data_IF_372925502282
#
_entry.id   IF_372925502282
#
_cell.length_a   1.000
_cell.length_b   1.000
_cell.length_c   1.000
_cell.angle_alpha   90.00
_cell.angle_beta   90.00
_cell.angle_gamma   90.00
#
_symmetry.space_group_name_H-M   'P 1'
#
loop_
_entity.id
_entity.type
_entity.pdbx_description
1 polymer ?
#
# COMPACT_ATOMS: atom_id res chain seq x y z
N UNK A 1 -34.62 -4.51 -20.03
CA UNK A 1 -33.38 -5.28 -19.67
C UNK A 1 -32.56 -4.48 -18.80
N UNK A 2 -33.20 -5.65 -17.48
CA UNK A 2 -32.16 -5.28 -16.39
C UNK A 2 -30.69 -6.19 -16.52
N UNK A 3 -29.53 -4.69 -16.59
CA UNK A 3 -28.48 -4.81 -16.72
C UNK A 3 -27.76 -5.79 -15.02
N UNK A 4 -27.64 -7.04 -15.59
CA UNK A 4 -26.78 -8.27 -14.99
C UNK A 4 -25.42 -7.00 -14.39
N UNK A 5 -25.66 -6.04 -13.18
CA UNK A 5 -24.03 -6.05 -12.42
C UNK A 5 -23.64 -6.97 -12.34
N UNK A 6 -22.31 -7.44 -12.81
CA UNK A 6 -21.07 -8.82 -12.70
C UNK A 6 -20.30 -8.27 -11.55
N UNK A 7 -20.75 -8.82 -10.31
CA UNK A 7 -20.36 -8.56 -9.20
C UNK A 7 -18.90 -8.80 -8.82
N UNK A 8 -18.09 -8.29 -9.31
CA UNK A 8 -16.46 -8.32 -9.29
C UNK A 8 -15.86 -8.60 -7.61
N UNK A 9 -15.73 -9.56 -7.69
CA UNK A 9 -14.95 -10.29 -6.65
C UNK A 9 -13.37 -10.64 -6.10
N UNK A 10 -12.66 -9.54 -5.41
CA UNK A 10 -11.41 -9.83 -5.35
C UNK A 10 -10.92 -10.64 -4.17
N UNK A 11 -10.30 -11.44 -4.07
CA UNK A 11 -9.64 -12.53 -3.44
C UNK A 11 -7.98 -12.20 -3.21
N UNK A 12 -7.62 -11.97 -1.78
CA UNK A 12 -6.25 -11.58 -1.83
C UNK A 12 -5.63 -12.63 -0.63
N UNK A 13 -4.76 -12.66 -0.67
CA UNK A 13 -3.95 -14.21 0.36
C UNK A 13 -2.62 -13.42 1.02
N UNK A 14 -2.55 -12.92 2.48
CA UNK A 14 -1.83 -12.60 2.96
C UNK A 14 -1.16 -13.51 3.87
N UNK A 15 0.00 -14.00 4.26
CA UNK A 15 0.40 -14.66 5.14
C UNK A 15 1.93 -13.96 5.82
N UNK A 16 2.22 -14.41 6.71
CA UNK A 16 3.41 -14.08 7.77
C UNK A 16 3.67 -15.34 7.51
N UNK A 17 5.61 -14.78 6.82
CA UNK A 17 6.40 -16.22 6.30
C UNK A 17 7.45 -16.30 7.33
N UNK A 18 7.97 -15.14 8.08
CA UNK A 18 8.78 -15.18 9.34
C UNK A 18 9.03 -14.23 9.98
N UNK A 19 10.06 -13.80 10.79
CA UNK A 19 10.51 -12.66 11.60
C UNK A 19 10.94 -11.49 10.44
N UNK A 20 11.11 -11.73 9.49
CA UNK A 20 11.09 -10.72 8.25
C UNK A 20 10.54 -10.05 7.33
N UNK A 21 9.20 -10.60 7.46
CA UNK A 21 7.87 -10.09 6.97
C UNK A 21 6.77 -10.90 6.67
N UNK A 22 6.08 -10.62 5.73
CA UNK A 22 4.93 -11.45 5.24
C UNK A 22 4.70 -11.46 3.53
N UNK A 23 3.86 -11.87 2.79
CA UNK A 23 3.89 -12.10 1.28
C UNK A 23 2.28 -11.63 1.13
N UNK A 24 1.79 -11.10 0.09
CA UNK A 24 0.26 -11.10 -0.33
C UNK A 24 0.66 -12.28 -1.50
N UNK A 25 -0.40 -12.71 -1.70
CA UNK A 25 -0.61 -13.74 -2.78
C UNK A 25 -2.06 -13.74 -3.59
N UNK A 26 -1.77 -13.89 -5.08
CA UNK A 26 -3.05 -13.31 -5.82
C UNK A 26 -2.86 -14.38 -6.84
N UNK A 27 -3.16 -15.45 -7.61
CA UNK A 27 -2.96 -16.52 -8.57
C UNK A 27 -1.19 -17.04 -8.66
N UNK A 28 -0.55 -16.02 -9.43
CA UNK A 28 0.93 -16.32 -10.05
C UNK A 28 1.70 -15.23 -9.46
N UNK A 29 1.13 -14.43 -8.94
CA UNK A 29 1.53 -12.99 -8.40
C UNK A 29 1.50 -13.01 -6.59
N UNK A 30 3.12 -12.56 -6.61
CA UNK A 30 3.09 -12.00 -4.75
C UNK A 30 4.12 -11.33 -4.90
N UNK A 31 3.86 -10.38 -3.89
CA UNK A 31 4.15 -8.75 -3.01
C UNK A 31 4.76 -9.28 -2.05
N UNK A 32 5.91 -9.02 -1.51
CA UNK A 32 7.09 -8.91 -0.21
C UNK A 32 6.11 -7.76 0.54
N UNK A 33 5.80 -7.80 1.53
CA UNK A 33 4.94 -7.14 2.53
C UNK A 33 5.98 -6.07 3.76
N UNK A 34 6.25 -5.51 3.78
CA UNK A 34 7.34 -4.78 5.05
C UNK A 34 6.47 -4.83 6.21
N UNK A 35 6.50 -5.93 7.16
CA UNK A 35 5.43 -6.01 8.40
C UNK A 35 6.80 -6.54 9.65
N UNK A 36 7.98 -6.33 9.26
CA UNK A 36 8.76 -6.17 10.46
C UNK A 36 8.48 -5.18 11.22
N UNK A 37 9.21 -4.84 12.25
CA UNK A 37 9.45 -3.74 13.01
C UNK A 37 10.41 -3.14 13.08
N UNK A 38 11.74 -3.53 12.28
CA UNK A 38 13.23 -3.22 12.18
C UNK A 38 12.73 -2.07 10.89
N UNK A 39 11.90 -2.64 9.98
CA UNK A 39 11.73 -1.85 8.52
C UNK A 39 12.39 -3.35 7.61
N UNK A 40 12.17 -3.17 6.42
CA UNK A 40 12.85 -3.62 5.44
C UNK A 40 12.68 -3.36 3.70
N UNK A 41 14.33 -2.55 3.69
CA UNK A 41 14.08 -1.70 2.07
C UNK A 41 14.12 -2.28 1.06
N UNK A 42 13.61 -3.49 1.23
CA UNK A 42 13.18 -4.48 -0.79
C UNK A 42 11.84 -4.49 -0.11
N UNK A 43 11.08 -4.21 0.54
CA UNK A 43 9.51 -4.44 0.50
C UNK A 43 8.32 -3.30 0.74
N UNK A 44 7.28 -3.06 0.00
CA UNK A 44 6.52 -2.24 0.79
C UNK A 44 6.01 -2.30 1.76
N UNK A 45 5.98 -1.55 3.20
CA UNK A 45 5.50 -1.50 4.20
C UNK A 45 3.88 -1.25 3.65
N UNK A 46 2.98 -0.89 4.54
CA UNK A 46 1.64 -1.30 4.44
C UNK A 46 0.99 -0.22 3.83
N UNK A 47 1.58 1.03 4.60
CA UNK A 47 1.20 2.29 3.81
C UNK A 47 1.60 2.83 2.46
N UNK A 48 2.88 2.39 2.20
CA UNK A 48 3.51 2.86 0.80
C UNK A 48 3.19 1.67 0.04
N UNK A 49 2.67 0.63 0.07
CA UNK A 49 1.41 -0.40 -0.45
C UNK A 49 0.46 0.19 -0.80
N UNK A 50 -0.30 0.54 0.00
CA UNK A 50 -2.01 1.34 -0.57
C UNK A 50 -1.51 2.62 -1.25
N UNK A 51 -1.04 3.84 -1.32
CA UNK A 51 -0.09 4.51 -1.88
C UNK A 51 0.06 4.14 -3.37
N UNK A 52 1.48 3.01 -3.56
CA UNK A 52 1.13 2.39 -4.88
C UNK A 52 0.01 1.86 -5.28
N UNK A 53 -0.62 1.16 -4.48
CA UNK A 53 -2.40 0.56 -5.18
C UNK A 53 -3.28 1.65 -5.74
N UNK A 54 -3.07 3.00 -4.47
CA UNK A 54 -4.35 4.04 -5.45
C UNK A 54 -3.43 4.64 -6.27
N UNK A 55 -2.41 5.05 -6.50
CA UNK A 55 -1.07 5.62 -7.67
C UNK A 55 -2.20 4.47 -9.36
N UNK A 56 -2.14 3.04 -8.82
CA UNK A 56 -2.29 2.56 -10.12
C UNK A 56 -3.65 2.30 -10.30
N UNK A 57 -4.50 2.79 -9.54
CA UNK A 57 -5.84 2.88 -9.77
C UNK A 57 -5.91 4.57 -10.58
N UNK A 58 -5.15 5.41 -10.17
CA UNK A 58 -5.68 6.51 -10.66
C UNK A 58 -4.81 6.51 -12.54
N UNK A 59 -3.53 5.86 -12.49
CA UNK A 59 -3.01 5.50 -14.13
C UNK A 59 -4.20 4.74 -14.41
N UNK A 60 -4.61 3.97 -13.90
CA UNK A 60 -6.06 2.82 -14.64
C UNK A 60 -6.61 3.41 -15.44
N UNK A 61 -7.40 4.31 -14.46
CA UNK A 61 -8.30 5.13 -14.96
C UNK A 61 -8.23 5.94 -15.78
N UNK A 62 -6.72 6.89 -16.03
CA UNK A 62 -6.16 7.78 -17.27
C UNK A 62 -6.04 6.84 -18.39
N UNK A 63 -5.74 5.78 -18.24
CA UNK A 63 -5.65 4.65 -19.59
C UNK A 63 -7.19 4.51 -19.96
N UNK A 64 -8.33 4.35 -19.15
CA UNK A 64 -9.30 4.36 -19.40
C UNK A 64 -10.38 5.41 -20.15
N UNK A 65 -9.74 6.77 -19.91
CA UNK A 65 -10.49 7.85 -20.52
C UNK A 65 -9.97 8.32 -21.50
N UNK A 66 -8.51 8.13 -21.36
CA UNK A 66 -7.61 8.37 -22.83
C UNK A 66 -7.85 8.24 -24.28
N UNK A 67 -8.55 6.91 -24.68
CA UNK A 67 -9.19 6.83 -25.40
C UNK A 67 -10.42 7.71 -26.43
N UNK A 68 -11.03 8.23 -25.38
CA UNK A 68 -12.11 9.34 -25.14
C UNK A 68 -11.78 10.47 -26.19
N UNK A 69 -10.76 11.29 -25.10
CA UNK A 69 -10.01 12.62 -25.14
C UNK A 69 -9.69 12.66 -26.34
N UNK A 70 -9.40 11.98 -27.89
CA UNK A 70 -8.47 12.49 -28.78
C UNK A 70 -7.00 13.16 -29.03
N UNK A 71 -6.44 12.87 -28.02
CA UNK A 71 -5.02 12.97 -27.59
C UNK A 71 -4.25 11.24 -27.46
N UNK A 72 -3.01 11.36 -27.91
CA UNK A 72 -1.68 10.83 -27.55
C UNK A 72 -1.31 10.44 -25.68
N UNK A 73 -1.42 10.07 -25.29
CA UNK A 73 -0.63 9.58 -24.13
C UNK A 73 0.95 9.15 -24.09
N UNK A 74 1.74 9.81 -23.82
CA UNK A 74 3.42 9.21 -24.03
C UNK A 74 4.01 8.56 -22.42
N UNK A 75 3.14 9.04 -21.20
CA UNK A 75 3.54 9.00 -19.96
C UNK A 75 2.58 9.55 -19.21
N UNK A 76 3.22 8.69 -17.93
CA UNK A 76 2.32 9.01 -16.72
C UNK A 76 3.19 8.90 -14.96
N UNK A 77 3.22 10.09 -14.32
CA UNK A 77 3.93 9.93 -13.34
C UNK A 77 2.83 9.97 -12.28
N UNK A 78 2.88 9.31 -11.43
CA UNK A 78 2.16 9.94 -10.20
C UNK A 78 3.30 9.86 -8.45
N UNK A 79 3.17 10.97 -7.89
CA UNK A 79 4.14 11.33 -6.72
C UNK A 79 2.79 11.15 -5.65
N UNK A 80 2.65 10.21 -4.60
CA UNK A 80 2.02 10.35 -3.43
C UNK A 80 3.21 10.65 -2.28
N UNK A 81 3.02 11.11 -0.98
CA UNK A 81 3.87 11.46 0.03
C UNK A 81 2.83 11.08 0.85
N UNK A 82 2.85 10.41 2.26
CA UNK A 82 2.56 9.95 3.37
C UNK A 82 3.23 10.78 4.85
N UNK A 83 2.83 11.93 5.58
CA UNK A 83 3.52 11.89 6.54
C UNK A 83 3.29 11.50 7.81
N UNK A 84 3.41 10.66 8.41
CA UNK A 84 2.62 9.84 9.38
C UNK A 84 3.75 11.63 10.88
N UNK A 85 2.16 11.92 11.33
CA UNK A 85 2.80 12.72 12.74
C UNK A 85 2.11 11.60 13.61
N UNK A 86 3.30 11.51 14.40
CA UNK A 86 3.43 11.04 16.01
C UNK A 86 2.92 12.14 16.61
N UNK A 87 1.07 12.04 17.43
CA UNK A 87 1.27 13.20 18.45
C UNK A 87 1.69 12.30 19.98
N UNK A 88 3.28 12.82 20.41
CA UNK A 88 3.07 12.13 21.40
C UNK A 88 2.51 12.74 22.16
N UNK A 89 1.58 12.35 22.54
CA UNK A 89 0.83 12.40 24.20
C UNK A 89 2.27 11.93 25.50
N UNK A 90 2.66 12.97 25.79
CA UNK A 90 3.59 13.13 26.37
C UNK A 90 2.76 12.80 27.79
N UNK A 91 2.49 11.88 28.46
CA UNK A 91 1.70 11.23 30.05
C UNK A 91 3.31 11.37 30.57
N UNK A 92 3.09 12.07 32.02
CA UNK A 92 4.05 11.91 32.45
C UNK A 92 4.00 10.43 33.31
N UNK A 93 4.44 9.26 32.96
CA UNK A 93 4.58 8.35 33.97
C UNK A 93 6.09 8.86 34.47
N UNK A 94 6.18 8.52 35.55
CA UNK A 94 8.29 8.95 36.44
C UNK A 94 8.41 7.78 36.36
N UNK A 95 8.18 6.20 35.99
CA UNK A 95 8.55 5.23 36.16
C UNK A 95 9.46 3.92 35.29
N UNK A 96 9.27 4.41 33.90
CA UNK A 96 9.54 3.06 33.30
C UNK A 96 10.43 4.17 32.01
N UNK A 97 11.64 4.47 32.29
CA UNK A 97 12.25 4.70 30.87
C UNK A 97 13.16 2.65 31.11
N UNK A 98 12.89 2.47 30.15
CA UNK A 98 13.57 1.31 29.43
C UNK A 98 13.32 0.65 28.59
N UNK A 99 12.37 1.36 27.73
CA UNK A 99 12.05 1.03 25.97
C UNK A 99 12.04 2.31 24.90
N UNK A 100 13.34 2.39 24.85
CA UNK A 100 13.34 3.46 23.54
C UNK A 100 13.38 2.82 22.42
N UNK A 101 12.11 2.79 21.62
CA UNK A 101 12.00 2.58 20.41
C UNK A 101 12.71 3.17 19.35
N UNK A 102 14.08 2.44 18.90
CA UNK A 102 15.01 2.76 17.74
C UNK A 102 14.59 2.09 16.54
N UNK A 103 14.09 3.10 15.85
CA UNK A 103 13.89 3.17 14.48
C UNK A 103 15.51 2.32 13.87
#
# INVERSE_FOLDING_TARGET
MSEITKKMVFYVVSKRVNFEGSSAYYKNASISLDTNLKGNPDAFNPAELLLAAVSACMIKGIERVTPFLKFELYGIEVFNQLKLRIEQELLPCPHAAHVAFHF
#
